data_IF_277741763955
#
_entry.id   IF_277741763955
#
_cell.length_a   1.000
_cell.length_b   1.000
_cell.length_c   1.000
_cell.angle_alpha   90.00
_cell.angle_beta   90.00
_cell.angle_gamma   90.00
#
_symmetry.space_group_name_H-M   'P 1'
#
loop_
_entity.id
_entity.type
_entity.pdbx_description
1 polymer ?
#
# COMPACT_ATOMS: atom_id res chain seq x y z
N UNK A 1 9.21 -16.32 2.43
CA UNK A 1 8.50 -16.09 1.27
C UNK A 1 8.38 -15.06 0.33
N UNK A 2 8.59 -14.90 -0.63
CA UNK A 2 7.98 -13.44 -0.91
C UNK A 2 6.98 -13.46 -1.53
N UNK A 3 6.41 -12.14 -1.86
CA UNK A 3 4.72 -12.05 -1.95
C UNK A 3 4.69 -10.71 -2.07
N UNK A 4 3.47 -10.51 -2.89
CA UNK A 4 2.57 -9.22 -3.60
C UNK A 4 2.03 -8.77 -2.54
N UNK A 5 1.51 -7.13 -2.56
CA UNK A 5 0.92 -6.86 -2.28
C UNK A 5 -0.35 -6.22 -3.07
N UNK A 6 -1.58 -6.55 -2.93
CA UNK A 6 -2.83 -5.66 -4.45
C UNK A 6 -3.12 -4.48 -3.64
N UNK A 7 -3.22 -3.47 -4.04
CA UNK A 7 -3.68 -2.53 -3.44
C UNK A 7 -5.08 -2.40 -4.33
N UNK A 8 -6.39 -1.72 -3.36
CA UNK A 8 -7.31 -1.24 -4.69
C UNK A 8 -7.31 0.29 -3.99
N UNK A 9 -7.52 0.68 -5.48
CA UNK A 9 -7.72 1.69 -5.73
C UNK A 9 -8.80 2.28 -5.62
N UNK A 10 -10.19 1.92 -6.02
CA UNK A 10 -11.32 2.05 -6.54
C UNK A 10 -11.52 3.52 -5.76
N UNK A 11 -12.46 4.46 -6.31
CA UNK A 11 -12.37 5.49 -5.83
C UNK A 11 -11.35 6.88 -5.74
N UNK A 12 -10.18 6.12 -6.44
CA UNK A 12 -8.65 7.38 -6.97
C UNK A 12 -9.47 7.51 -8.24
N UNK A 13 -9.70 8.58 -8.36
CA UNK A 13 -10.00 9.15 -9.86
C UNK A 13 -8.67 10.23 -10.27
N UNK A 14 -7.78 10.13 -11.38
CA UNK A 14 -7.39 11.08 -11.67
C UNK A 14 -7.68 12.75 -11.62
N UNK A 15 -6.57 13.45 -10.80
CA UNK A 15 -5.41 13.71 -10.65
C UNK A 15 -4.62 12.94 -9.85
N UNK A 16 -5.88 12.37 -8.43
CA UNK A 16 -6.00 11.54 -7.54
C UNK A 16 -4.47 10.71 -7.60
N UNK A 17 -3.62 10.41 -6.52
CA UNK A 17 -3.30 9.03 -6.74
C UNK A 17 -2.49 8.45 -5.41
N UNK A 18 -2.22 7.33 -5.42
CA UNK A 18 -1.43 6.59 -4.47
C UNK A 18 0.40 6.75 -4.56
N UNK A 19 0.79 7.06 -3.85
CA UNK A 19 1.96 7.81 -3.72
C UNK A 19 3.37 6.49 -3.11
N UNK A 20 2.92 6.23 -1.56
CA UNK A 20 3.78 5.38 -1.21
C UNK A 20 2.71 4.77 -0.25
N UNK A 21 3.12 3.24 -0.17
CA UNK A 21 2.80 2.19 1.01
C UNK A 21 4.09 1.75 1.64
N UNK A 22 3.60 1.55 3.03
CA UNK A 22 4.51 1.73 4.37
C UNK A 22 3.80 0.44 5.20
N UNK A 23 4.69 -0.12 5.53
CA UNK A 23 4.52 -1.23 6.56
C UNK A 23 4.98 -0.48 7.65
N UNK A 24 4.08 -0.95 8.98
CA UNK A 24 3.96 -0.05 10.46
C UNK A 24 4.39 -1.02 11.19
N UNK A 25 4.38 -1.33 12.31
CA UNK A 25 5.18 -1.62 13.44
C UNK A 25 3.86 -1.60 14.34
N UNK A 26 3.74 -2.46 15.37
CA UNK A 26 2.12 -2.83 15.89
C UNK A 26 2.43 -1.10 17.10
N UNK A 27 3.74 -0.64 17.16
CA UNK A 27 3.74 0.66 17.89
C UNK A 27 3.50 1.90 17.06
N UNK A 28 3.68 1.45 15.40
CA UNK A 28 3.17 2.57 14.77
C UNK A 28 4.30 3.16 14.17
N UNK A 29 5.56 2.69 14.15
CA UNK A 29 6.70 2.80 13.51
C UNK A 29 7.15 2.15 12.10
N UNK A 30 7.58 2.96 11.20
CA UNK A 30 7.75 2.69 9.59
C UNK A 30 9.01 1.30 9.52
N UNK A 31 8.15 0.30 9.39
CA UNK A 31 9.25 -0.58 9.27
C UNK A 31 10.02 -0.88 7.81
N UNK A 32 9.11 -0.59 6.78
CA UNK A 32 9.28 -0.51 4.93
C UNK A 32 8.79 0.48 4.57
N UNK A 33 9.14 1.24 3.59
CA UNK A 33 8.47 1.69 2.50
C UNK A 33 8.78 0.67 1.41
N UNK A 34 7.67 0.36 0.21
CA UNK A 34 7.15 0.02 -0.51
C UNK A 34 7.16 1.10 -1.67
N UNK A 35 7.79 1.01 -3.16
CA UNK A 35 7.15 2.04 -3.80
C UNK A 35 6.19 1.61 -4.67
N UNK A 36 5.41 2.36 -4.60
CA UNK A 36 3.91 1.82 -5.60
C UNK A 36 4.55 2.77 -7.19
N UNK A 37 4.46 1.69 -7.73
CA UNK A 37 3.99 2.21 -9.36
C UNK A 37 3.35 2.58 -10.03
N UNK A 38 2.73 4.01 -10.58
CA UNK A 38 1.84 4.77 -10.88
C UNK A 38 2.09 4.04 -12.40
N UNK A 39 0.45 3.48 -12.87
CA UNK A 39 0.02 3.23 -14.46
C UNK A 39 -0.83 3.72 -14.96
N UNK A 40 -0.81 4.89 -15.27
CA UNK A 40 -2.42 5.75 -16.13
C UNK A 40 -2.98 5.22 -16.78
N UNK A 41 -2.38 3.93 -17.90
CA UNK A 41 -3.24 3.18 -18.78
C UNK A 41 -3.55 1.90 -18.83
N UNK A 42 -4.10 1.52 -17.08
CA UNK A 42 -3.88 0.30 -16.75
C UNK A 42 -5.42 -0.10 -16.47
N UNK A 43 -5.60 -0.73 -17.39
CA UNK A 43 -7.72 -1.04 -17.34
C UNK A 43 -7.46 -2.68 -16.90
N UNK A 44 -8.76 -2.74 -15.99
CA UNK A 44 -8.84 -2.59 -15.44
C UNK A 44 -8.62 -1.14 -14.67
N UNK A 45 -9.60 -0.34 -13.71
CA UNK A 45 -8.63 0.90 -13.23
C UNK A 45 -8.84 0.20 -11.90
N UNK A 46 -8.13 0.11 -10.73
CA UNK A 46 -8.32 0.12 -9.52
C UNK A 46 -7.78 -1.24 -8.81
N UNK A 47 -6.74 -1.97 -9.38
CA UNK A 47 -5.75 -3.10 -8.30
C UNK A 47 -4.55 -2.99 -9.07
N UNK A 48 -3.71 -2.29 -8.18
CA UNK A 48 -2.05 -2.05 -8.36
C UNK A 48 -1.45 -3.69 -7.87
N UNK A 49 -0.75 -4.12 -8.58
CA UNK A 49 0.35 -4.89 -8.16
C UNK A 49 1.31 -4.14 -7.63
N UNK A 50 1.89 -4.26 -6.06
CA UNK A 50 2.81 -3.66 -5.86
C UNK A 50 4.39 -4.50 -5.69
N UNK A 51 5.08 -3.83 -5.70
CA UNK A 51 6.96 -4.62 -5.56
C UNK A 51 6.90 -5.95 -5.12
N UNK A 52 7.28 -6.78 -5.76
CA UNK A 52 7.40 -7.82 -4.22
C UNK A 52 8.26 -7.93 -3.20
N UNK A 53 8.00 -8.02 -2.34
CA UNK A 53 8.65 -7.76 -0.92
C UNK A 53 8.66 -9.52 -0.11
N UNK A 54 9.95 -9.13 0.68
CA UNK A 54 9.97 -10.19 1.94
C UNK A 54 9.06 -10.00 3.09
N UNK A 55 8.04 -10.10 3.87
CA UNK A 55 6.96 -9.65 4.82
C UNK A 55 8.00 -9.81 6.31
N UNK A 56 7.85 -8.74 7.04
CA UNK A 56 8.28 -8.50 8.38
C UNK A 56 8.27 -10.09 9.00
N UNK A 57 9.29 -10.18 10.03
CA UNK A 57 8.67 -11.51 11.13
C UNK A 57 7.63 -11.18 12.17
N UNK A 58 7.73 -9.38 12.14
CA UNK A 58 6.91 -9.49 13.16
C UNK A 58 5.23 -9.20 12.37
N UNK A 59 4.31 -8.94 13.44
CA UNK A 59 2.94 -8.28 12.59
C UNK A 59 3.37 -6.91 12.74
N UNK A 60 2.98 -6.69 11.26
CA UNK A 60 2.63 -4.73 10.79
C UNK A 60 1.40 -4.63 10.06
N UNK A 61 0.94 -3.31 10.34
CA UNK A 61 -0.36 -2.55 9.16
C UNK A 61 0.15 -1.77 7.90
N UNK A 62 -0.52 -2.19 7.24
CA UNK A 62 -0.09 -1.47 5.91
C UNK A 62 -0.53 0.30 6.07
N UNK A 63 -0.05 1.31 5.28
CA UNK A 63 -0.57 2.25 5.15
C UNK A 63 -0.09 3.10 3.98
N UNK A 64 -1.32 3.43 3.21
CA UNK A 64 -1.22 3.79 2.02
C UNK A 64 -1.09 5.55 2.48
N UNK A 65 -0.20 6.40 1.52
CA UNK A 65 -0.21 7.66 1.63
C UNK A 65 -0.49 7.77 -0.02
N UNK A 66 -1.07 9.31 0.03
CA UNK A 66 -1.18 9.84 -1.56
C UNK A 66 -1.51 11.58 -1.14
N UNK A 67 -2.14 11.61 -2.56
CA UNK A 67 -2.68 12.96 -3.26
C UNK A 67 -4.51 12.55 -3.67
N UNK A 68 -5.30 13.51 -3.00
CA UNK A 68 -6.67 13.50 -3.51
C UNK A 68 -6.61 14.06 -4.79
N UNK A 69 -7.89 14.97 -5.69
CA UNK A 69 -8.04 15.28 -6.89
C UNK A 69 -7.39 16.72 -6.42
N UNK A 70 -7.51 17.51 -5.14
CA UNK A 70 -7.40 18.84 -5.25
C UNK A 70 -6.34 18.95 -4.91
N UNK A 71 -5.35 17.74 -4.64
CA UNK A 71 -3.87 17.84 -4.18
C UNK A 71 -3.79 17.83 -2.85
N UNK A 72 -4.95 17.47 -1.82
CA UNK A 72 -4.60 17.21 -0.39
C UNK A 72 -3.60 15.52 -0.37
N UNK A 73 -3.33 15.48 0.96
CA UNK A 73 -2.82 14.26 0.88
C UNK A 73 -3.58 13.00 2.09
N UNK A 74 -3.80 12.50 1.94
CA UNK A 74 -4.58 11.26 2.01
C UNK A 74 -3.64 10.85 2.87
N UNK A 75 -4.20 9.77 3.89
CA UNK A 75 -3.36 8.51 4.55
C UNK A 75 -4.32 7.61 5.01
N UNK A 76 -4.28 6.36 5.14
CA UNK A 76 -5.30 5.27 5.18
C UNK A 76 -4.29 4.02 5.55
N UNK A 77 -4.67 3.53 6.99
CA UNK A 77 -3.85 2.35 7.57
C UNK A 77 -5.03 1.08 7.44
N UNK A 78 -4.33 0.14 7.56
CA UNK A 78 -5.64 -1.18 7.81
C UNK A 78 -5.70 -0.97 8.51
N UNK A 79 -6.92 -2.15 8.98
CA UNK A 79 -7.91 -1.82 10.01
C UNK A 79 -7.53 -3.43 10.75
N UNK A 80 -6.64 -4.39 9.95
CA UNK A 80 -6.65 -5.05 10.70
C UNK A 80 -4.68 -5.61 10.71
N UNK A 81 -4.22 -6.04 11.83
CA UNK A 81 -2.76 -6.52 11.62
C UNK A 81 -2.16 -7.83 10.43
N UNK A 82 -1.08 -7.79 9.43
CA UNK A 82 -0.46 -8.89 9.08
C UNK A 82 0.25 -9.90 9.74
N UNK A 83 1.05 -10.81 9.28
CA UNK A 83 1.80 -11.52 10.24
C UNK A 83 2.01 -12.81 9.13
N UNK A 84 3.55 -13.05 8.51
CA UNK A 84 3.24 -14.18 7.43
C UNK A 84 3.81 -15.48 8.50
N UNK A 85 2.89 -16.23 8.06
CA UNK A 85 2.60 -17.78 8.66
C UNK A 85 3.44 -18.38 7.49
N UNK A 86 4.33 -19.32 7.58
CA UNK A 86 4.33 -19.88 6.74
C UNK A 86 3.68 -21.90 6.96
N UNK A 87 2.36 -22.24 6.18
CA UNK A 87 1.85 -23.13 6.96
C UNK A 87 2.62 -24.59 7.23
#
# INVERSE_FOLDING_TARGET
IPTFILLNTTGLSPPARADRLELLSITGDVMKTLPIRYFPDRRPYGIWNITEFVPPKEAFFLRVTGYDRDGFVFQRVSSVSYSSIVP
#
